data_IF_819799038343
#
_entry.id   IF_819799038343
#
_cell.length_a   1.000
_cell.length_b   1.000
_cell.length_c   1.000
_cell.angle_alpha   90.00
_cell.angle_beta   90.00
_cell.angle_gamma   90.00
#
_symmetry.space_group_name_H-M   'P 1'
#
loop_
_entity.id
_entity.type
_entity.pdbx_description
1 polymer ?
#
# COMPACT_ATOMS: atom_id res chain seq x y z
N UNK A 1 71.56 0.15 33.59
CA UNK A 1 70.74 -1.39 33.57
C UNK A 1 69.50 -0.48 34.07
N UNK A 2 68.61 -1.49 32.77
CA UNK A 2 67.19 -1.51 32.81
C UNK A 2 66.51 -2.60 33.26
N UNK A 3 66.10 -2.52 34.15
CA UNK A 3 65.26 -3.92 34.90
C UNK A 3 64.08 -3.97 33.96
N UNK A 4 63.34 -4.88 33.35
CA UNK A 4 62.36 -5.01 32.91
C UNK A 4 61.45 -6.07 33.58
N UNK A 5 60.22 -5.63 34.34
CA UNK A 5 59.28 -6.46 35.30
C UNK A 5 58.79 -7.18 34.15
N UNK A 6 58.63 -8.40 33.22
CA UNK A 6 57.79 -9.58 33.57
C UNK A 6 56.89 -9.18 34.41
N UNK A 7 55.38 -8.54 34.36
CA UNK A 7 54.37 -9.26 35.49
C UNK A 7 53.48 -10.49 34.75
N UNK A 8 53.69 -11.45 35.23
CA UNK A 8 53.52 -13.03 34.88
C UNK A 8 51.84 -12.61 35.07
N UNK A 9 50.92 -12.97 34.73
CA UNK A 9 49.22 -12.80 34.79
C UNK A 9 49.17 -13.95 35.40
N UNK A 10 48.74 -14.38 36.81
CA UNK A 10 48.28 -15.57 37.03
C UNK A 10 47.27 -16.04 36.15
N UNK A 11 47.30 -17.42 36.22
CA UNK A 11 46.07 -18.45 35.53
C UNK A 11 44.62 -17.73 35.54
N UNK A 12 43.84 -17.48 36.82
CA UNK A 12 42.68 -17.11 37.01
C UNK A 12 42.40 -15.59 36.66
N UNK A 13 43.42 -14.85 36.12
CA UNK A 13 43.27 -13.40 35.40
C UNK A 13 42.76 -13.47 33.82
N UNK A 14 44.05 -14.83 33.60
CA UNK A 14 43.73 -15.09 31.87
C UNK A 14 42.46 -15.96 31.40
N UNK A 15 41.56 -16.58 32.80
CA UNK A 15 40.70 -17.31 32.45
C UNK A 15 39.61 -15.79 33.11
N UNK A 16 39.25 -15.50 33.41
CA UNK A 16 38.60 -14.13 33.93
C UNK A 16 38.41 -13.34 32.69
N UNK A 17 39.49 -13.15 32.25
CA UNK A 17 39.42 -12.00 30.59
C UNK A 17 38.93 -12.76 29.47
N UNK A 18 39.05 -14.02 29.44
CA UNK A 18 38.57 -14.89 28.48
C UNK A 18 36.96 -15.09 28.95
N UNK A 19 36.59 -15.30 29.86
CA UNK A 19 35.21 -15.08 30.28
C UNK A 19 34.45 -13.68 30.04
N UNK A 20 35.24 -12.92 30.29
CA UNK A 20 34.44 -11.45 29.70
C UNK A 20 34.31 -11.12 28.73
N UNK A 21 35.56 -11.50 27.61
CA UNK A 21 35.17 -11.53 26.43
C UNK A 21 34.31 -12.02 25.42
N UNK A 22 34.13 -13.12 25.85
CA UNK A 22 33.05 -14.70 25.62
C UNK A 22 31.77 -13.89 25.86
N UNK A 23 31.36 -12.97 27.12
CA UNK A 23 30.38 -12.29 27.50
C UNK A 23 30.19 -11.41 26.63
N UNK A 24 30.80 -10.57 26.33
CA UNK A 24 31.24 -9.01 25.33
C UNK A 24 30.80 -9.60 23.87
N UNK A 25 31.18 -10.57 23.13
CA UNK A 25 30.75 -11.22 22.21
C UNK A 25 29.41 -11.51 22.26
N UNK A 26 28.70 -12.20 23.25
CA UNK A 26 27.68 -13.41 22.74
C UNK A 26 26.50 -11.91 23.04
N UNK A 27 26.45 -10.61 23.94
CA UNK A 27 25.75 -9.72 24.20
C UNK A 27 26.01 -8.75 22.89
N UNK A 28 26.90 -8.82 22.31
CA UNK A 28 27.03 -8.03 20.72
C UNK A 28 26.35 -8.76 19.85
N UNK A 29 26.69 -10.19 19.83
CA UNK A 29 25.86 -10.90 19.09
C UNK A 29 23.78 -11.11 19.09
N UNK A 30 23.77 -10.39 20.25
CA UNK A 30 21.93 -10.52 20.75
C UNK A 30 21.33 -9.31 20.10
N UNK A 31 22.40 -7.90 20.56
CA UNK A 31 22.26 -6.72 20.52
C UNK A 31 21.97 -6.53 18.62
N UNK A 32 22.66 -7.39 17.64
CA UNK A 32 22.92 -7.36 16.21
C UNK A 32 21.75 -8.33 15.41
N UNK A 33 21.26 -9.19 16.34
CA UNK A 33 20.23 -9.60 15.97
C UNK A 33 18.98 -9.56 16.24
N UNK A 34 18.64 -8.53 16.97
CA UNK A 34 17.64 -7.21 17.84
C UNK A 34 17.77 -6.23 16.88
N UNK A 35 18.61 -6.10 15.89
CA UNK A 35 18.61 -4.19 15.20
C UNK A 35 18.25 -4.98 13.92
N UNK A 36 18.95 -5.92 13.54
CA UNK A 36 18.54 -6.63 12.54
C UNK A 36 16.65 -7.50 12.03
N UNK A 37 16.16 -7.53 13.25
CA UNK A 37 14.74 -7.53 13.23
C UNK A 37 13.90 -6.33 13.23
N UNK A 38 14.17 -5.35 14.32
CA UNK A 38 13.78 -3.82 14.37
C UNK A 38 13.96 -3.55 13.06
N UNK A 39 14.69 -3.71 12.13
CA UNK A 39 14.82 -3.02 10.89
C UNK A 39 13.83 -3.60 9.78
N UNK A 40 13.57 -4.61 9.97
CA UNK A 40 12.21 -5.55 9.19
C UNK A 40 11.25 -5.33 9.24
N UNK A 41 10.49 -4.41 10.06
CA UNK A 41 9.20 -4.04 10.46
C UNK A 41 9.05 -3.19 8.80
N UNK A 42 8.39 -4.09 7.64
CA UNK A 42 8.02 -4.14 6.36
C UNK A 42 7.12 -2.70 6.56
N UNK A 43 7.67 -2.14 5.87
CA UNK A 43 6.73 -0.33 6.00
C UNK A 43 5.90 -0.28 4.90
N UNK A 44 4.27 -0.90 5.87
CA UNK A 44 3.03 -0.80 5.29
C UNK A 44 2.55 0.46 5.17
N UNK A 45 1.91 0.50 3.94
CA UNK A 45 1.27 1.88 3.76
C UNK A 45 -0.11 1.56 3.25
N UNK A 46 -0.97 1.77 4.20
CA UNK A 46 -2.46 1.86 4.48
C UNK A 46 -3.39 2.21 2.92
N UNK A 47 -3.94 1.12 2.10
CA UNK A 47 -5.02 1.88 0.80
C UNK A 47 -6.50 1.00 1.44
N UNK A 48 -6.86 1.87 0.24
CA UNK A 48 -8.78 1.32 0.21
C UNK A 48 -8.74 0.79 -0.95
N UNK A 49 -10.39 -0.26 -1.38
CA UNK A 49 -10.40 -0.61 -2.62
C UNK A 49 -11.08 0.54 -3.25
N UNK A 50 -11.48 0.99 -4.08
CA UNK A 50 -12.02 1.89 -5.05
C UNK A 50 -12.99 1.50 -6.15
N UNK A 51 -14.12 0.41 -5.96
CA UNK A 51 -14.49 -0.29 -7.31
C UNK A 51 -16.13 -0.36 -7.14
N UNK A 52 -16.41 -1.07 -7.68
CA UNK A 52 -18.32 -1.10 -8.06
C UNK A 52 -18.76 -1.93 -7.20
N UNK A 53 -18.31 -3.37 -7.51
CA UNK A 53 -18.62 -4.35 -6.64
C UNK A 53 -17.49 -5.10 -5.83
N UNK A 54 -16.47 -5.46 -6.63
CA UNK A 54 -14.96 -6.56 -6.01
C UNK A 54 -14.06 -6.52 -6.46
N UNK A 55 -13.04 -6.49 -6.05
CA UNK A 55 -11.31 -6.82 -6.71
C UNK A 55 -11.38 -8.06 -6.27
N UNK A 56 -10.54 -8.99 -7.48
CA UNK A 56 -9.68 -9.60 -7.46
C UNK A 56 -8.19 -10.08 -6.95
N UNK A 57 -8.40 -10.93 -5.77
CA UNK A 57 -6.86 -10.92 -5.44
C UNK A 57 -6.02 -11.82 -6.35
N UNK A 58 -5.09 -11.86 -6.60
CA UNK A 58 -4.29 -13.15 -7.37
C UNK A 58 -3.08 -13.15 -6.38
N UNK A 59 -2.96 -14.44 -7.17
CA UNK A 59 -1.37 -15.52 -6.15
C UNK A 59 -0.08 -14.65 -7.01
N UNK A 60 0.09 -14.51 -8.18
CA UNK A 60 0.81 -13.11 -8.62
C UNK A 60 0.26 -12.46 -9.33
N UNK A 61 1.27 -10.97 -9.55
CA UNK A 61 1.06 -10.35 -10.76
C UNK A 61 0.49 -10.57 -11.83
N UNK A 62 -0.02 -11.14 -12.05
CA UNK A 62 -0.78 -11.37 -13.76
C UNK A 62 -2.36 -11.41 -13.58
N UNK A 63 -3.10 -10.92 -14.68
CA UNK A 63 -4.41 -11.23 -15.51
C UNK A 63 -4.87 -12.97 -15.32
N UNK A 64 -3.50 -13.68 -15.58
CA UNK A 64 -3.71 -15.10 -15.69
C UNK A 64 -3.71 -15.98 -14.40
N UNK A 65 -3.14 -15.00 -13.57
CA UNK A 65 -3.21 -15.65 -11.85
C UNK A 65 -4.13 -16.14 -11.34
N UNK A 66 -3.49 -17.40 -10.68
CA UNK A 66 -5.00 -18.00 -9.84
C UNK A 66 -6.01 -16.80 -8.67
N UNK A 67 -6.96 -17.01 -8.97
CA UNK A 67 -7.90 -15.99 -7.68
C UNK A 67 -7.72 -16.73 -6.39
N UNK A 68 -7.10 -15.90 -5.20
CA UNK A 68 -7.11 -16.30 -4.01
C UNK A 68 -7.79 -15.64 -2.94
N UNK A 69 -8.82 -14.58 -3.86
CA UNK A 69 -9.43 -13.87 -2.51
C UNK A 69 -10.17 -12.53 -3.73
N UNK A 70 -10.85 -11.99 -2.58
CA UNK A 70 -11.65 -11.12 -3.20
C UNK A 70 -11.90 -9.87 -2.10
N UNK A 71 -12.17 -8.56 -2.52
CA UNK A 71 -12.00 -7.44 -2.05
C UNK A 71 -12.94 -6.93 -2.24
N UNK A 72 -13.86 -6.13 -1.19
CA UNK A 72 -15.14 -5.23 -1.11
C UNK A 72 -14.62 -3.54 -1.29
N UNK A 73 -15.95 -3.34 -1.73
CA UNK A 73 -15.63 -1.65 -2.06
C UNK A 73 -15.47 -0.85 -0.76
N UNK A 74 -14.50 -0.29 -0.57
CA UNK A 74 -13.97 0.82 0.59
C UNK A 74 -13.41 -0.16 1.30
N UNK A 75 -13.10 -1.31 1.52
CA UNK A 75 -12.21 -2.32 2.27
C UNK A 75 -10.45 -1.71 2.17
N UNK A 76 -10.50 -1.82 3.35
CA UNK A 76 -8.98 -1.27 3.94
C UNK A 76 -7.63 -2.28 3.50
N UNK A 77 -6.76 -2.19 2.85
CA UNK A 77 -6.05 -3.15 2.51
C UNK A 77 -4.66 -2.46 3.24
N UNK A 78 -3.58 -3.24 3.35
CA UNK A 78 -2.16 -2.99 3.63
C UNK A 78 -1.21 -3.48 2.21
N UNK A 79 -0.27 -2.53 2.24
CA UNK A 79 0.63 -1.99 0.82
C UNK A 79 2.16 -2.48 1.14
N UNK A 80 2.96 -3.16 0.83
CA UNK A 80 4.38 -3.18 1.35
C UNK A 80 5.18 -2.70 0.06
N UNK A 81 4.47 -1.54 -1.06
CA UNK A 81 4.90 -0.79 -1.63
C UNK A 81 5.39 -1.43 -2.84
N UNK A 82 5.91 -2.98 -3.16
CA UNK A 82 6.18 -3.81 -4.30
C UNK A 82 4.47 -3.66 -5.52
N UNK A 83 5.68 -3.52 -6.20
CA UNK A 83 4.53 -2.84 -7.70
C UNK A 83 5.09 -3.88 -8.96
N UNK A 84 4.40 -4.82 -9.76
CA UNK A 84 5.15 -5.05 -10.85
C UNK A 84 3.57 -5.50 -12.35
N UNK A 85 4.01 -5.33 -13.35
CA UNK A 85 2.90 -5.35 -14.10
C UNK A 85 1.37 -4.26 -14.43
N UNK A 86 1.37 -3.71 -12.99
CA UNK A 86 0.75 -2.69 -13.05
C UNK A 86 -0.41 -3.63 -11.65
N UNK A 87 -0.03 -3.97 -10.92
CA UNK A 87 -0.70 -4.77 -10.16
C UNK A 87 0.33 -4.03 -8.28
N UNK A 88 -0.13 -4.20 -7.40
CA UNK A 88 0.46 -3.80 -6.55
C UNK A 88 0.20 -4.89 -5.33
N UNK A 89 1.41 -5.49 -4.62
CA UNK A 89 1.47 -6.26 -3.73
C UNK A 89 0.88 -5.84 -2.12
N UNK A 90 -0.53 -6.76 -2.06
CA UNK A 90 -0.76 -6.68 -0.89
C UNK A 90 -0.27 -7.63 0.51
N UNK A 91 -0.47 -7.47 1.69
CA UNK A 91 -0.09 -8.35 2.86
C UNK A 91 -1.11 -8.36 3.74
N UNK A 92 -1.91 -7.51 3.79
CA UNK A 92 -3.05 -7.74 4.20
C UNK A 92 -4.32 -7.28 3.20
N UNK A 93 -6.12 -7.62 4.01
CA UNK A 93 -6.08 -8.95 4.71
C UNK A 93 -5.82 -10.13 4.34
N UNK A 94 -5.19 -10.40 3.05
CA UNK A 94 -4.66 -11.50 2.31
C UNK A 94 -3.42 -10.95 1.68
N UNK A 95 -2.41 -12.07 1.70
CA UNK A 95 -1.01 -11.58 1.22
C UNK A 95 -1.16 -12.02 -0.48
N UNK A 96 -1.17 -11.11 -0.91
CA UNK A 96 -1.77 -11.58 -2.82
C UNK A 96 -1.06 -10.02 -3.63
N UNK A 97 -1.16 -10.17 -4.87
CA UNK A 97 -1.76 -9.02 -5.65
C UNK A 97 -2.91 -8.76 -6.08
N UNK A 98 -3.35 -7.21 -5.88
CA UNK A 98 -4.37 -6.67 -6.64
C UNK A 98 -4.19 -5.70 -7.81
N UNK A 99 -5.14 -5.16 -8.75
CA UNK A 99 -4.75 -4.25 -9.78
C UNK A 99 -4.52 -3.21 -9.16
N UNK A 100 -3.43 -2.15 -9.35
CA UNK A 100 -2.92 -1.00 -8.32
C UNK A 100 -4.31 0.02 -8.45
N UNK A 101 -4.84 0.33 -10.58
CA UNK A 101 -5.86 1.22 -10.54
C UNK A 101 -6.63 1.46 -9.63
N UNK A 102 -7.14 0.36 -8.97
CA UNK A 102 -8.36 0.36 -7.84
C UNK A 102 -8.15 0.81 -6.50
N UNK A 103 -6.95 0.91 -6.51
CA UNK A 103 -6.59 1.87 -5.14
C UNK A 103 -6.32 2.72 -4.89
N UNK A 104 -6.82 3.68 -3.84
CA UNK A 104 -7.10 4.75 -3.19
C UNK A 104 -6.39 5.07 -1.59
N UNK A 105 -5.36 6.15 -1.88
CA UNK A 105 -4.82 6.16 -0.07
C UNK A 105 -5.71 7.25 0.40
N UNK A 106 -6.85 7.55 0.16
CA UNK A 106 -8.00 8.02 0.89
C UNK A 106 -9.13 7.51 0.96
N UNK A 107 -9.97 7.15 2.34
CA UNK A 107 -11.26 6.51 2.66
C UNK A 107 -11.97 6.78 1.81
N UNK A 108 -12.67 5.63 0.54
CA UNK A 108 -13.61 6.16 -0.09
C UNK A 108 -14.98 6.21 1.09
N UNK A 109 -15.81 7.01 1.03
CA UNK A 109 -17.78 7.57 1.21
C UNK A 109 -18.21 6.83 0.08
N UNK A 110 -18.99 6.01 1.22
CA UNK A 110 -20.58 5.47 -0.08
C UNK A 110 -21.16 7.12 -0.15
N UNK A 111 -21.74 7.16 -1.64
CA UNK A 111 -22.51 8.22 -1.84
C UNK A 111 -24.00 7.95 -2.34
N UNK A 112 -24.02 7.18 -3.43
CA UNK A 112 -25.13 6.71 -4.11
C UNK A 112 -26.19 7.29 -4.50
N UNK A 113 -25.78 8.75 -4.62
CA UNK A 113 -26.51 9.95 -5.10
C UNK A 113 -26.39 10.23 -6.49
N UNK A 114 -27.40 10.95 -7.59
CA UNK A 114 -27.34 11.59 -8.83
C UNK A 114 -25.85 12.43 -8.29
N UNK A 115 -25.17 13.20 -9.19
CA UNK A 115 -24.10 14.48 -9.28
C UNK A 115 -24.66 14.71 -10.90
N UNK A 116 -23.93 16.01 -10.86
CA UNK A 116 -23.64 16.65 -12.55
C UNK A 116 -21.73 16.83 -12.35
N UNK A 117 -21.48 17.25 -13.50
CA UNK A 117 -20.36 16.96 -14.26
C UNK A 117 -20.24 18.97 -14.11
N UNK A 118 -19.36 19.96 -13.39
CA UNK A 118 -18.66 20.78 -13.22
C UNK A 118 -18.11 21.54 -14.15
N UNK A 119 -16.75 20.35 -14.49
CA UNK A 119 -15.80 20.62 -15.36
C UNK A 119 -15.97 22.07 -16.36
N UNK A 120 -15.41 22.50 -16.42
CA UNK A 120 -15.46 23.85 -17.29
C UNK A 120 -15.14 23.49 -18.92
N UNK A 121 -14.49 22.21 -18.87
CA UNK A 121 -13.41 20.87 -20.07
C UNK A 121 -14.55 20.04 -20.42
N UNK A 122 -14.38 19.72 -21.53
CA UNK A 122 -15.10 18.13 -21.38
C UNK A 122 -13.83 17.72 -20.77
N UNK A 123 -14.13 16.80 -19.88
CA UNK A 123 -13.24 15.57 -19.81
C UNK A 123 -13.61 14.45 -19.64
N UNK A 124 -12.65 13.35 -19.37
CA UNK A 124 -13.01 11.74 -19.59
C UNK A 124 -13.61 10.84 -18.73
N UNK A 125 -14.00 9.89 -18.52
CA UNK A 125 -14.31 8.91 -17.45
C UNK A 125 -13.21 7.95 -17.66
N UNK A 126 -12.85 7.37 -16.50
CA UNK A 126 -12.13 6.51 -16.98
C UNK A 126 -12.13 5.31 -16.62
N UNK A 127 -11.31 3.91 -16.85
CA UNK A 127 -11.37 2.90 -16.37
C UNK A 127 -11.47 2.81 -14.87
N UNK A 128 -10.26 2.98 -14.76
CA UNK A 128 -9.90 3.33 -13.54
C UNK A 128 -8.97 4.50 -13.12
N UNK A 129 -8.59 4.78 -11.65
CA UNK A 129 -7.98 5.63 -11.20
C UNK A 129 -6.38 6.51 -12.32
N UNK A 130 -6.22 7.37 -12.27
CA UNK A 130 -5.29 7.21 -13.79
C UNK A 130 -5.11 6.67 -14.64
N UNK A 131 -6.42 5.43 -15.10
CA UNK A 131 -6.26 4.69 -16.11
C UNK A 131 -6.49 5.30 -17.19
N UNK A 132 -6.78 4.27 -18.59
CA UNK A 132 -7.34 4.62 -19.72
C UNK A 132 -8.76 5.59 -19.59
N UNK A 133 -9.28 5.99 -20.57
CA UNK A 133 -10.65 6.14 -20.76
C UNK A 133 -11.62 4.86 -21.15
N UNK A 134 -12.41 5.12 -20.49
CA UNK A 134 -13.23 3.68 -20.70
C UNK A 134 -13.81 3.93 -22.32
N UNK A 135 -14.22 2.54 -22.78
CA UNK A 135 -14.45 2.35 -24.40
C UNK A 135 -15.34 3.71 -24.97
N UNK A 136 -16.50 3.05 -24.65
CA UNK A 136 -17.62 3.74 -24.95
C UNK A 136 -18.03 5.01 -24.22
N UNK A 137 -18.04 6.87 -25.50
CA UNK A 137 -18.41 7.21 -24.41
C UNK A 137 -17.47 8.22 -23.25
N UNK A 138 -16.29 7.95 -23.64
CA UNK A 138 -16.12 8.76 -22.30
C UNK A 138 -15.90 9.81 -22.17
N UNK A 139 -16.46 10.68 -22.69
CA UNK A 139 -16.57 12.41 -22.87
C UNK A 139 -17.61 12.78 -22.11
N UNK A 140 -17.42 13.52 -20.99
CA UNK A 140 -18.66 14.08 -20.33
C UNK A 140 -18.34 15.69 -20.21
N UNK A 141 -19.35 17.01 -20.84
CA UNK A 141 -19.55 18.04 -20.42
C UNK A 141 -20.15 18.47 -19.62
N UNK A 142 -19.66 19.91 -18.79
CA UNK A 142 -20.49 20.51 -17.84
C UNK A 142 -22.20 20.52 -18.42
N UNK A 143 -22.58 19.81 -16.78
CA UNK A 143 -24.08 19.81 -17.21
C UNK A 143 -24.70 18.05 -17.26
N UNK A 144 -23.28 17.26 -17.60
CA UNK A 144 -23.49 16.06 -17.44
C UNK A 144 -24.17 15.46 -16.41
N UNK A 145 -25.44 14.58 -16.44
CA UNK A 145 -25.83 14.17 -14.93
C UNK A 145 -25.06 12.80 -15.56
N UNK A 146 -24.78 11.99 -14.12
CA UNK A 146 -24.03 10.82 -13.73
C UNK A 146 -24.32 10.33 -12.22
N UNK A 147 -24.29 9.26 -11.98
CA UNK A 147 -24.81 8.71 -10.60
C UNK A 147 -23.17 8.23 -10.02
N UNK A 148 -23.38 8.45 -9.03
CA UNK A 148 -22.22 9.04 -7.91
C UNK A 148 -22.09 7.89 -7.30
N UNK A 149 -21.26 6.21 -7.04
CA UNK A 149 -21.52 5.83 -6.28
C UNK A 149 -20.77 5.62 -4.82
N UNK A 150 -19.40 6.69 -4.92
CA UNK A 150 -18.17 6.30 -4.44
C UNK A 150 -17.60 7.61 -4.16
N UNK A 151 -16.77 8.03 -3.68
CA UNK A 151 -15.89 9.49 -3.70
C UNK A 151 -14.67 9.48 -2.39
N UNK A 152 -13.67 9.85 -3.24
CA UNK A 152 -12.26 10.10 -2.38
C UNK A 152 -12.13 11.16 -2.93
N UNK A 153 -11.10 11.94 -1.97
CA UNK A 153 -10.54 12.96 -2.05
C UNK A 153 -10.10 13.45 -3.64
N UNK A 154 -9.70 12.53 -4.18
CA UNK A 154 -9.18 12.66 -6.44
C UNK A 154 -10.03 12.19 -7.08
N UNK A 155 -11.07 11.13 -6.70
CA UNK A 155 -11.59 10.25 -7.10
C UNK A 155 -13.19 10.01 -7.26
N UNK A 156 -14.15 10.34 -7.97
CA UNK A 156 -15.20 9.60 -7.66
C UNK A 156 -15.72 8.50 -9.08
N UNK A 157 -16.05 7.09 -8.26
CA UNK A 157 -16.45 6.40 -8.61
C UNK A 157 -18.06 6.15 -9.39
N UNK A 158 -18.27 6.68 -10.78
CA UNK A 158 -19.93 7.04 -11.13
C UNK A 158 -19.88 5.45 -11.98
N UNK A 159 -21.19 5.90 -13.00
CA UNK A 159 -22.14 4.68 -13.59
C UNK A 159 -21.10 5.23 -15.20
N UNK A 160 -20.68 6.12 -15.04
CA UNK A 160 -19.47 6.26 -16.39
C UNK A 160 -18.55 5.77 -16.52
N UNK A 161 -17.59 5.60 -15.49
CA UNK A 161 -16.17 5.50 -14.89
C UNK A 161 -15.88 6.07 -13.92
N UNK A 162 -14.44 6.17 -13.82
CA UNK A 162 -13.67 7.08 -12.68
C UNK A 162 -13.76 8.46 -13.03
N UNK A 163 -14.30 10.01 -12.23
CA UNK A 163 -13.80 10.43 -13.10
C UNK A 163 -13.40 11.78 -11.45
N UNK A 164 -12.76 12.52 -12.03
CA UNK A 164 -12.08 13.61 -11.19
C UNK A 164 -13.12 14.35 -9.75
N UNK A 165 -13.15 14.18 -8.65
CA UNK A 165 -13.90 14.79 -7.81
C UNK A 165 -14.02 15.62 -7.69
N UNK A 166 -13.23 16.66 -8.16
CA UNK A 166 -13.28 18.24 -8.37
C UNK A 166 -14.06 18.13 -9.49
N UNK A 167 -14.12 17.86 -10.40
CA UNK A 167 -15.28 17.94 -11.36
C UNK A 167 -16.54 18.00 -11.52
N UNK A 168 -17.18 17.27 -10.25
CA UNK A 168 -18.44 16.56 -9.77
C UNK A 168 -19.31 17.45 -9.00
N UNK A 169 -20.85 17.81 -8.32
CA UNK A 169 -20.73 17.64 -7.66
C UNK A 169 -22.30 17.41 -7.35
N UNK A 170 -22.41 16.89 -6.21
CA UNK A 170 -23.33 16.26 -5.47
C UNK A 170 -24.69 16.73 -5.34
N UNK A 171 -25.70 16.18 -6.77
CA UNK A 171 -26.99 16.83 -6.44
C UNK A 171 -27.94 16.03 -4.83
N UNK A 172 -28.39 17.42 -4.17
CA UNK A 172 -29.23 16.92 -2.92
C UNK A 172 -30.41 16.00 -3.17
N UNK A 173 -30.78 15.08 -2.37
CA UNK A 173 -31.97 14.22 -3.27
C UNK A 173 -33.16 14.85 -2.91
#
# INVERSE_FOLDING_TARGET
MNHIYYTTSSPLTKVLVLILAAVLLFASYTFATEIDRAHAEEITTQGYILCKSYVVIRQWASKRATEIGQLDPAEPIEIDGKTKDGFAHIVAPCDGWVWAGYITFSEPQKIDAPGVVTAKKRVAARRWCDGPNVDSKPWLISGSEVRIYWMCDDWALTNRGYVKSEWLEVCAP
#
